data_IF_495003449072
#
_entry.id   IF_495003449072
#
_cell.length_a   1.000
_cell.length_b   1.000
_cell.length_c   1.000
_cell.angle_alpha   90.00
_cell.angle_beta   90.00
_cell.angle_gamma   90.00
#
_symmetry.space_group_name_H-M   'P 1'
#
loop_
_entity.id
_entity.type
_entity.pdbx_description
1 polymer ?
#
# COMPACT_ATOMS: atom_id res chain seq x y z
N UNK A 1 30.47 -15.60 38.32
CA UNK A 1 30.12 -16.91 37.40
C UNK A 1 29.09 -16.12 36.62
N UNK A 2 30.08 -16.37 35.71
CA UNK A 2 29.25 -15.29 34.50
C UNK A 2 29.05 -16.90 33.20
N UNK A 3 27.53 -16.66 33.69
CA UNK A 3 26.51 -17.62 32.24
C UNK A 3 26.66 -17.03 31.34
N UNK A 4 27.64 -17.42 30.37
CA UNK A 4 27.99 -17.50 29.11
C UNK A 4 27.21 -18.64 27.61
N UNK A 5 26.00 -17.91 27.47
CA UNK A 5 25.09 -18.63 26.75
C UNK A 5 25.90 -18.77 25.14
N UNK A 6 25.67 -19.53 24.86
CA UNK A 6 26.34 -19.94 22.96
C UNK A 6 25.35 -19.38 22.35
N UNK A 7 25.11 -18.37 21.47
CA UNK A 7 24.04 -18.65 20.47
C UNK A 7 24.90 -19.47 19.26
N UNK A 8 24.31 -20.69 20.08
CA UNK A 8 24.42 -21.72 18.68
C UNK A 8 23.44 -21.82 17.80
N UNK A 9 23.53 -21.70 16.54
CA UNK A 9 22.33 -21.46 15.13
C UNK A 9 22.38 -22.90 15.27
N UNK A 10 21.56 -23.72 16.13
CA UNK A 10 21.39 -25.36 15.70
C UNK A 10 20.46 -25.22 13.99
N UNK A 11 21.25 -26.40 13.26
CA UNK A 11 20.54 -26.81 12.18
C UNK A 11 18.92 -26.70 12.26
N UNK A 12 18.15 -26.19 11.47
CA UNK A 12 16.76 -26.58 11.63
C UNK A 12 16.52 -27.61 11.42
N UNK A 13 15.83 -28.44 11.85
CA UNK A 13 15.14 -29.78 11.83
C UNK A 13 13.99 -29.52 10.58
N UNK A 14 14.68 -30.57 9.65
CA UNK A 14 13.63 -30.51 8.03
C UNK A 14 12.52 -31.36 8.65
N UNK A 15 11.52 -30.24 9.23
CA UNK A 15 10.43 -30.88 8.97
C UNK A 15 9.59 -30.19 8.07
N UNK A 16 9.01 -29.80 6.97
CA UNK A 16 8.31 -29.51 6.34
C UNK A 16 7.35 -29.42 6.80
N UNK A 17 6.91 -28.08 7.40
CA UNK A 17 4.98 -27.94 8.05
C UNK A 17 5.10 -27.18 7.11
N UNK A 18 3.46 -27.64 6.45
CA UNK A 18 3.10 -26.76 4.80
C UNK A 18 2.47 -25.41 5.71
N UNK A 19 2.71 -24.20 4.98
CA UNK A 19 2.59 -22.98 5.58
C UNK A 19 1.54 -23.11 4.46
N UNK A 20 0.11 -22.03 5.26
CA UNK A 20 -0.85 -21.81 4.10
C UNK A 20 -0.26 -20.76 3.47
N UNK A 21 -0.76 -20.61 2.02
CA UNK A 21 -0.38 -19.07 1.77
C UNK A 21 -0.87 -18.02 2.01
N UNK A 22 0.26 -16.97 2.03
CA UNK A 22 0.34 -15.86 2.95
C UNK A 22 0.71 -16.00 4.42
N UNK A 23 1.30 -16.95 4.61
CA UNK A 23 2.09 -17.59 6.13
C UNK A 23 3.69 -17.11 5.82
N UNK A 24 4.17 -16.03 6.33
CA UNK A 24 5.66 -16.41 6.57
C UNK A 24 6.57 -16.45 7.57
N UNK A 25 7.37 -17.48 8.12
CA UNK A 25 7.86 -17.75 9.07
C UNK A 25 9.02 -16.78 9.51
N UNK A 26 8.81 -16.37 10.65
CA UNK A 26 9.84 -15.29 11.49
C UNK A 26 10.40 -15.74 12.45
N UNK A 27 9.89 -17.27 12.40
CA UNK A 27 11.25 -17.45 13.60
C UNK A 27 9.93 -19.17 14.01
N UNK A 28 10.91 -19.54 15.52
CA UNK A 28 9.99 -20.08 16.21
C UNK A 28 10.14 -20.14 17.46
N UNK A 29 8.61 -20.16 17.92
CA UNK A 29 8.68 -19.84 19.72
C UNK A 29 8.58 -21.83 20.30
N UNK A 30 9.19 -21.51 21.38
CA UNK A 30 8.85 -23.23 22.31
C UNK A 30 7.83 -22.60 23.55
N UNK A 31 7.04 -23.93 23.27
CA UNK A 31 5.58 -23.95 23.85
C UNK A 31 5.71 -24.82 25.13
N UNK A 32 6.94 -25.13 25.94
CA UNK A 32 7.03 -26.05 26.29
C UNK A 32 6.54 -27.63 26.10
N UNK A 33 6.22 -27.97 25.30
CA UNK A 33 6.62 -29.17 24.91
C UNK A 33 6.94 -29.30 23.29
N UNK A 34 6.77 -28.49 22.82
CA UNK A 34 7.51 -28.89 21.16
C UNK A 34 7.66 -27.05 20.82
N UNK A 35 8.97 -27.31 19.79
CA UNK A 35 8.84 -25.89 18.95
C UNK A 35 8.14 -25.84 18.07
N UNK A 36 7.09 -24.49 18.03
CA UNK A 36 5.97 -24.20 16.91
C UNK A 36 6.20 -22.92 16.32
N UNK A 37 6.36 -22.46 14.65
CA UNK A 37 6.90 -21.64 13.95
C UNK A 37 5.56 -20.60 14.23
N UNK A 38 6.56 -19.75 14.34
CA UNK A 38 6.15 -18.22 14.78
C UNK A 38 6.03 -17.84 13.24
N UNK A 39 4.42 -17.90 13.09
CA UNK A 39 4.28 -17.43 11.81
C UNK A 39 3.77 -16.14 12.26
N UNK A 40 4.39 -15.10 10.96
CA UNK A 40 3.60 -13.84 10.86
C UNK A 40 2.26 -13.63 10.45
N UNK A 41 1.01 -13.79 11.00
CA UNK A 41 -0.19 -13.77 10.37
C UNK A 41 -0.15 -12.35 9.69
N UNK A 42 -0.53 -13.30 8.31
CA UNK A 42 -0.94 -12.00 6.95
C UNK A 42 -1.99 -10.80 7.72
N UNK A 43 -1.40 -10.14 8.21
CA UNK A 43 -2.48 -8.31 8.07
C UNK A 43 -3.61 -8.80 7.68
N UNK A 44 -4.64 -8.81 8.01
CA UNK A 44 -5.63 -9.21 7.65
C UNK A 44 -6.67 -7.79 6.67
N UNK A 45 -5.78 -6.95 7.47
CA UNK A 45 -6.63 -5.17 7.01
C UNK A 45 -6.71 -5.20 5.08
N UNK A 46 -8.20 -4.71 4.39
CA UNK A 46 -7.63 -4.50 3.46
C UNK A 46 -6.68 -3.67 2.96
N UNK A 47 -6.13 -3.93 1.72
CA UNK A 47 -4.89 -2.82 0.91
C UNK A 47 -5.54 -2.39 -0.34
N UNK A 48 -5.37 -1.20 -1.05
CA UNK A 48 -5.52 -0.52 -1.22
C UNK A 48 -4.17 -0.36 -2.68
N UNK A 49 -4.40 -1.46 -3.71
CA UNK A 49 -3.59 -1.46 -4.73
C UNK A 49 -3.83 -0.76 -6.01
N UNK A 50 -2.43 0.03 -6.64
CA UNK A 50 -2.71 1.12 -7.64
C UNK A 50 -2.35 -0.62 -9.07
N UNK A 51 -3.71 -0.26 -9.61
CA UNK A 51 -3.41 -1.46 -10.54
C UNK A 51 -3.11 0.16 -12.34
N UNK A 52 -3.11 0.70 -12.27
CA UNK A 52 -3.31 1.48 -13.72
C UNK A 52 -3.17 2.99 -13.49
N UNK A 53 -2.05 3.70 -13.90
CA UNK A 53 -2.11 5.14 -13.85
C UNK A 53 -1.87 5.60 -15.34
N UNK A 54 -2.82 6.61 -16.32
CA UNK A 54 -2.72 6.96 -17.41
C UNK A 54 -2.94 8.52 -17.16
N UNK A 55 -2.13 9.42 -18.30
CA UNK A 55 -2.40 10.88 -18.93
C UNK A 55 -3.15 11.01 -19.66
N UNK A 56 -3.77 12.72 -19.67
CA UNK A 56 -4.61 12.44 -20.66
C UNK A 56 -3.72 12.96 -22.00
N UNK A 57 -4.05 12.67 -23.36
CA UNK A 57 -3.06 12.66 -24.44
C UNK A 57 -2.60 14.11 -24.62
N UNK A 58 -2.38 14.72 -24.13
CA UNK A 58 -1.70 16.13 -24.20
C UNK A 58 -0.31 16.38 -23.28
N UNK A 59 -0.93 15.39 -22.32
CA UNK A 59 0.40 15.06 -21.59
C UNK A 59 0.95 13.96 -21.14
N UNK A 60 0.71 12.83 -22.01
CA UNK A 60 0.84 11.40 -21.69
C UNK A 60 2.63 11.47 -22.54
N UNK A 61 3.22 12.42 -23.38
CA UNK A 61 4.61 12.10 -23.39
C UNK A 61 5.43 12.90 -22.54
N UNK A 62 4.68 13.85 -21.82
CA UNK A 62 5.79 14.07 -20.85
C UNK A 62 5.56 13.60 -19.11
N UNK A 63 4.79 12.60 -19.66
CA UNK A 63 4.37 11.82 -18.19
C UNK A 63 5.32 10.37 -18.32
N UNK A 64 6.02 10.17 -17.15
CA UNK A 64 6.83 9.36 -16.65
C UNK A 64 6.35 8.30 -15.37
N UNK A 65 5.52 7.05 -15.40
CA UNK A 65 5.17 6.55 -14.18
C UNK A 65 6.46 5.70 -14.09
N UNK A 66 6.22 5.28 -12.42
CA UNK A 66 7.09 4.41 -11.93
C UNK A 66 6.48 3.13 -12.30
N UNK A 67 7.52 2.30 -12.55
CA UNK A 67 7.06 0.48 -12.85
C UNK A 67 5.63 -0.11 -11.96
N UNK A 68 6.13 0.47 -10.42
CA UNK A 68 5.78 0.12 -9.64
C UNK A 68 4.32 0.82 -8.98
N UNK A 69 4.24 1.84 -9.47
CA UNK A 69 3.30 2.73 -9.53
C UNK A 69 3.54 4.21 -8.41
N UNK A 70 4.31 3.22 -7.81
CA UNK A 70 5.22 4.37 -6.57
C UNK A 70 4.88 5.85 -6.67
N UNK A 71 5.76 6.37 -8.02
CA UNK A 71 6.16 8.09 -8.39
C UNK A 71 5.36 8.05 -9.86
N UNK A 72 5.13 9.52 -10.12
CA UNK A 72 4.52 9.78 -11.26
C UNK A 72 4.98 11.05 -11.31
N UNK A 73 5.46 11.26 -12.43
CA UNK A 73 6.32 13.26 -12.77
C UNK A 73 5.29 13.18 -14.29
N UNK A 74 4.50 14.50 -14.03
CA UNK A 74 4.16 14.91 -15.19
C UNK A 74 4.61 16.91 -15.18
N UNK A 75 3.31 16.99 -16.32
CA UNK A 75 3.47 18.19 -16.59
C UNK A 75 2.67 18.71 -15.52
N UNK A 76 2.35 20.75 -15.38
CA UNK A 76 1.53 21.36 -15.16
C UNK A 76 0.27 21.22 -16.35
N UNK A 77 -1.04 21.40 -15.50
CA UNK A 77 -2.27 21.38 -16.34
C UNK A 77 -2.43 19.26 -16.90
N UNK A 78 -1.82 18.60 -16.44
CA UNK A 78 -1.67 17.19 -17.09
C UNK A 78 -3.32 16.56 -15.95
N UNK A 79 -4.03 15.70 -16.79
CA UNK A 79 -4.90 14.99 -15.64
C UNK A 79 -4.49 13.56 -16.14
N UNK A 80 -4.50 13.22 -14.63
CA UNK A 80 -4.33 11.58 -14.52
C UNK A 80 -5.19 11.05 -14.31
N UNK A 81 -5.64 9.76 -14.65
CA UNK A 81 -6.72 8.60 -14.36
C UNK A 81 -5.90 7.75 -13.29
N UNK A 82 -6.25 7.16 -12.26
CA UNK A 82 -5.76 6.48 -10.98
C UNK A 82 -6.87 5.36 -11.29
N UNK A 83 -6.27 4.39 -11.58
CA UNK A 83 -7.32 3.38 -11.23
C UNK A 83 -6.67 2.24 -10.22
N UNK A 84 -7.76 1.77 -9.23
CA UNK A 84 -6.98 1.14 -7.48
C UNK A 84 -8.09 -0.14 -7.82
N UNK A 85 -7.68 -1.10 -6.65
CA UNK A 85 -8.83 -2.19 -6.33
C UNK A 85 -7.84 -2.54 -5.02
N UNK A 86 -9.20 -2.77 -4.01
CA UNK A 86 -8.97 -3.42 -2.46
C UNK A 86 -8.57 -4.95 -2.95
N UNK A 87 -7.84 -5.56 -1.74
CA UNK A 87 -7.30 -6.59 -1.52
C UNK A 87 -7.37 -7.24 -0.18
N UNK A 88 -7.77 -8.39 0.23
CA UNK A 88 -7.41 -8.79 1.55
C UNK A 88 -6.80 -10.33 1.26
N UNK A 89 -5.51 -10.35 1.64
CA UNK A 89 -4.30 -11.50 1.26
C UNK A 89 -4.03 -11.90 0.05
N UNK A 90 -4.41 -10.95 -0.94
CA UNK A 90 -3.56 -11.04 -2.31
C UNK A 90 -4.89 -10.81 -3.03
N UNK A 91 -6.30 -10.89 -2.40
CA UNK A 91 -7.76 -11.34 -3.46
C UNK A 91 -8.26 -9.90 -3.61
N UNK A 92 -8.48 -9.75 -4.73
CA UNK A 92 -9.72 -9.09 -4.39
C UNK A 92 -10.94 -9.14 -3.12
N UNK A 93 -10.85 -7.88 -2.65
CA UNK A 93 -12.14 -7.82 -1.17
C UNK A 93 -13.15 -6.97 -2.51
N UNK A 94 -14.29 -7.64 -3.10
CA UNK A 94 -15.44 -7.07 -3.32
C UNK A 94 -16.34 -5.79 -2.51
N UNK A 95 -16.16 -5.08 -2.91
CA UNK A 95 -16.17 -3.59 -1.28
C UNK A 95 -17.06 -2.67 -2.42
N UNK A 96 -18.21 -2.37 -1.69
CA UNK A 96 -18.80 -0.97 -2.08
C UNK A 96 -18.81 -0.24 -1.17
N UNK A 97 -17.68 0.83 -1.09
CA UNK A 97 -18.47 2.11 -0.07
C UNK A 97 -17.16 3.03 -0.76
N UNK A 98 -17.43 4.06 -0.30
CA UNK A 98 -16.58 5.47 -0.57
C UNK A 98 -16.13 5.19 0.74
N UNK A 99 -14.32 5.84 -0.38
CA UNK A 99 -13.29 6.21 0.90
C UNK A 99 -12.69 7.90 0.57
N UNK A 100 -12.55 8.81 1.71
CA UNK A 100 -11.62 10.14 1.09
C UNK A 100 -10.10 9.86 1.82
N UNK A 101 -9.90 9.69 0.19
CA UNK A 101 -8.27 9.65 -0.06
C UNK A 101 -7.69 11.02 -0.01
N UNK A 102 -7.07 11.10 1.52
CA UNK A 102 -6.50 12.44 1.65
C UNK A 102 -5.30 12.77 0.62
N UNK A 103 -5.26 14.25 -0.01
CA UNK A 103 -4.13 14.69 -0.83
C UNK A 103 -3.83 15.80 -0.13
N UNK A 104 -2.48 15.45 -0.10
CA UNK A 104 -1.45 16.45 1.01
C UNK A 104 0.14 16.93 -0.23
N UNK A 105 -0.48 18.50 -0.51
CA UNK A 105 -0.20 19.68 -1.58
C UNK A 105 2.01 20.13 -0.28
N UNK A 106 2.66 20.08 -1.20
CA UNK A 106 3.68 20.85 -0.75
C UNK A 106 3.56 21.22 0.82
N UNK A 107 2.71 22.60 0.51
CA UNK A 107 2.51 23.37 1.02
C UNK A 107 1.48 23.13 2.25
N UNK A 108 1.45 21.79 2.87
CA UNK A 108 0.63 21.02 3.96
C UNK A 108 -0.90 20.91 3.64
N UNK A 109 -1.43 21.64 2.49
CA UNK A 109 -2.95 21.76 2.58
C UNK A 109 -3.43 20.01 2.16
N UNK A 110 -4.27 19.87 2.84
CA UNK A 110 -5.18 18.85 2.68
C UNK A 110 -5.93 18.71 1.67
N UNK A 111 -6.12 18.19 0.63
CA UNK A 111 -7.16 18.07 -0.32
C UNK A 111 -8.22 16.81 -0.33
N UNK A 112 -9.21 16.13 0.58
CA UNK A 112 -10.04 14.97 0.34
C UNK A 112 -10.88 15.29 -1.02
N UNK A 113 -10.07 13.65 -1.61
CA UNK A 113 -10.47 13.59 -2.54
C UNK A 113 -11.78 12.21 -2.31
N UNK A 114 -12.94 11.74 -2.58
CA UNK A 114 -13.81 10.71 -1.71
C UNK A 114 -13.76 10.16 -3.72
N UNK A 115 -13.13 8.74 -3.30
CA UNK A 115 -12.97 7.92 -3.88
C UNK A 115 -14.55 6.53 -3.87
N UNK A 116 -15.23 6.59 -4.76
CA UNK A 116 -16.02 5.08 -4.62
C UNK A 116 -15.38 4.04 -4.63
N UNK A 117 -15.86 3.21 -4.07
CA UNK A 117 -15.24 1.46 -4.54
C UNK A 117 -16.69 1.03 -5.46
N UNK A 118 -16.61 0.17 -6.03
CA UNK A 118 -17.73 -0.60 -6.79
C UNK A 118 -17.26 -2.07 -7.10
N UNK A 119 -17.56 -3.27 -6.08
CA UNK A 119 -16.90 -4.65 -6.33
C UNK A 119 -15.36 -4.34 -6.29
N UNK A 120 -14.93 -3.35 -5.20
CA UNK A 120 -13.46 -3.66 -4.84
C UNK A 120 -12.76 -2.98 -5.38
N UNK A 121 -13.68 -2.02 -6.72
CA UNK A 121 -12.04 -1.23 -7.91
C UNK A 121 -12.69 0.04 -8.01
N UNK A 122 -11.89 1.11 -8.09
CA UNK A 122 -12.11 2.80 -8.40
C UNK A 122 -11.37 3.45 -9.42
N UNK A 123 -11.85 3.92 -9.79
CA UNK A 123 -10.94 4.51 -10.68
C UNK A 123 -11.68 6.20 -10.67
N UNK A 124 -10.46 7.00 -10.37
CA UNK A 124 -10.68 8.68 -9.72
C UNK A 124 -9.59 9.43 -11.02
N UNK A 125 -9.78 10.69 -11.19
CA UNK A 125 -9.28 11.86 -12.34
C UNK A 125 -8.53 12.65 -11.14
N UNK A 126 -7.45 13.14 -11.46
CA UNK A 126 -6.98 14.22 -10.95
C UNK A 126 -5.98 15.22 -11.56
N UNK A 127 -6.33 16.02 -11.46
CA UNK A 127 -5.84 17.39 -12.49
C UNK A 127 -5.06 18.20 -11.83
N UNK A 128 -3.70 18.66 -12.31
CA UNK A 128 -2.38 18.98 -12.01
C UNK A 128 -2.63 20.72 -12.11
N UNK A 129 -3.30 21.08 -11.03
CA UNK A 129 -3.48 22.75 -11.76
C UNK A 129 -2.27 23.36 -11.91
N UNK A 130 -1.03 22.87 -10.79
CA UNK A 130 -0.32 23.89 -10.69
C UNK A 130 0.62 23.09 -10.36
N UNK A 131 1.93 23.43 -9.90
CA UNK A 131 3.21 23.07 -9.79
C UNK A 131 3.53 22.52 -8.39
N UNK A 132 3.06 21.40 -8.08
CA UNK A 132 2.98 20.23 -6.87
C UNK A 132 3.66 19.01 -6.91
N UNK A 133 3.88 19.04 -5.73
CA UNK A 133 4.58 17.74 -5.00
C UNK A 133 2.89 17.24 -4.48
N UNK A 134 2.38 15.98 -5.05
CA UNK A 134 1.24 15.12 -4.15
C UNK A 134 1.70 14.17 -3.82
N UNK A 135 1.62 13.97 -2.26
CA UNK A 135 1.95 12.77 -1.45
C UNK A 135 1.09 12.28 -0.99
N UNK A 136 0.57 10.74 -0.80
CA UNK A 136 -0.52 10.39 0.05
C UNK A 136 0.05 8.88 0.74
N UNK A 137 -0.28 8.67 1.67
CA UNK A 137 0.66 7.75 2.98
C UNK A 137 -0.65 6.85 3.17
N UNK A 138 -0.27 5.45 3.62
CA UNK A 138 -1.33 4.95 4.56
C UNK A 138 -1.49 6.18 6.06
N UNK A 139 -0.70 6.43 6.13
CA UNK A 139 -1.28 7.08 7.73
C UNK A 139 -2.07 8.26 7.70
N UNK A 140 -2.18 8.39 6.42
CA UNK A 140 -2.92 9.49 6.14
C UNK A 140 -3.94 9.52 5.92
N UNK A 141 -4.36 8.28 5.15
CA UNK A 141 -5.98 7.48 4.59
C UNK A 141 -6.10 6.91 6.02
N UNK A 142 -5.36 6.53 6.77
CA UNK A 142 -6.08 5.89 7.73
C UNK A 142 -6.30 6.76 9.03
N UNK A 143 -5.62 8.01 9.34
CA UNK A 143 -5.95 9.26 10.04
C UNK A 143 -7.46 9.01 10.29
N UNK A 144 -8.62 9.22 10.11
CA UNK A 144 -10.18 9.33 9.94
C UNK A 144 -10.12 8.55 10.25
N UNK A 145 -9.62 6.69 10.32
CA UNK A 145 -10.55 5.35 10.42
C UNK A 145 -10.12 5.04 11.28
N UNK A 146 -11.70 4.58 12.35
CA UNK A 146 -11.17 3.43 13.71
C UNK A 146 -10.33 2.10 13.11
N UNK A 147 -9.66 1.74 13.98
CA UNK A 147 -8.72 0.73 13.87
C UNK A 147 -8.90 -0.67 13.45
N UNK A 148 -10.02 -1.00 13.29
CA UNK A 148 -10.87 -2.32 12.74
C UNK A 148 -11.06 -1.72 11.02
N UNK A 149 -11.14 -0.26 11.11
CA UNK A 149 -11.43 -0.15 9.39
C UNK A 149 -10.21 0.21 8.78
N UNK A 150 -9.19 0.11 9.35
CA UNK A 150 -7.51 0.52 8.71
C UNK A 150 -7.32 -0.04 7.34
N UNK A 151 -6.48 0.60 6.23
CA UNK A 151 -6.34 -0.34 5.29
C UNK A 151 -4.76 -0.05 5.40
N UNK A 152 -3.91 -0.98 4.12
CA UNK A 152 -2.87 -0.73 3.92
C UNK A 152 -2.49 -0.08 2.33
N UNK A 153 -1.69 0.56 2.41
CA UNK A 153 -1.81 1.45 1.53
C UNK A 153 -0.07 1.81 0.99
N UNK A 154 0.24 1.22 0.00
CA UNK A 154 2.14 1.38 -0.38
C UNK A 154 2.35 2.62 -0.53
N UNK A 155 1.52 3.86 -0.54
CA UNK A 155 1.77 5.26 -1.32
C UNK A 155 2.02 5.53 -2.22
N UNK A 156 1.33 6.52 -2.92
CA UNK A 156 1.98 7.42 -4.31
C UNK A 156 2.53 8.99 -4.13
N UNK A 157 3.47 8.49 -4.88
CA UNK A 157 3.95 10.11 -4.82
C UNK A 157 4.04 11.01 -6.41
N UNK A 158 3.29 12.13 -6.50
CA UNK A 158 2.79 12.89 -7.73
C UNK A 158 3.52 13.84 -7.91
N UNK A 159 4.30 14.37 -9.17
CA UNK A 159 5.75 15.44 -8.92
C UNK A 159 4.88 15.84 -10.36
N UNK A 160 4.18 17.41 -9.98
CA UNK A 160 3.80 17.92 -11.40
C UNK A 160 4.92 19.28 -11.55
N UNK A 161 5.51 19.32 -12.23
CA UNK A 161 6.43 20.46 -12.91
C UNK A 161 5.98 21.51 -14.24
N UNK A 162 6.49 22.80 -14.58
CA UNK A 162 6.34 23.20 -15.53
C UNK A 162 7.45 22.63 -16.39
N UNK A 163 7.00 22.33 -17.39
CA UNK A 163 7.94 21.62 -18.56
C UNK A 163 7.63 22.22 -20.06
#
# INVERSE_FOLDING_TARGET
MECKYPFALDPLPTNAILLKQGETRIGQKWTGSKWVPVVAQADQRPAIVVENITADAGSNAHTIIADNFAEVRTRVGAMLAISVRMEVGGQLYPVNEAFDMPITSVDGRVYPKRVLFEAGRATFTITMTEPRIWNVTAEMINSGLPPEKQMRFAGLRVVAAEI
#
